data_IF_279773623266
#
_entry.id   IF_279773623266
#
_cell.length_a   1.000
_cell.length_b   1.000
_cell.length_c   1.000
_cell.angle_alpha   90.00
_cell.angle_beta   90.00
_cell.angle_gamma   90.00
#
_symmetry.space_group_name_H-M   'P 1'
#
loop_
_entity.id
_entity.type
_entity.pdbx_description
1 polymer ?
#
# COMPACT_ATOMS: atom_id res chain seq x y z
N UNK A 1 -7.89 12.04 12.27
CA UNK A 1 -8.97 12.75 11.59
C UNK A 1 -9.70 11.21 10.73
N UNK A 2 -9.95 11.33 9.66
CA UNK A 2 -10.51 10.40 9.33
C UNK A 2 -10.41 9.72 7.88
N UNK A 3 -9.46 9.17 7.29
CA UNK A 3 -9.24 9.03 5.68
C UNK A 3 -10.28 9.01 4.70
N UNK A 4 -9.84 9.61 3.31
CA UNK A 4 -11.34 9.82 2.64
C UNK A 4 -10.26 9.29 1.64
N UNK A 5 -11.50 8.68 0.45
CA UNK A 5 -11.06 8.24 -0.70
C UNK A 5 -11.96 9.70 -2.14
N UNK A 6 -11.19 9.83 -2.60
CA UNK A 6 -11.70 10.91 -3.68
C UNK A 6 -11.81 10.10 -4.92
N UNK A 7 -12.93 10.63 -5.60
CA UNK A 7 -13.16 9.89 -7.13
C UNK A 7 -13.23 11.07 -8.16
N UNK A 8 -12.84 11.85 -8.68
CA UNK A 8 -13.40 13.10 -9.55
C UNK A 8 -14.12 13.94 -8.61
N UNK A 9 -15.31 14.61 -8.51
CA UNK A 9 -16.12 14.95 -7.70
C UNK A 9 -16.20 14.74 -6.29
N UNK A 10 -16.68 13.14 -6.53
CA UNK A 10 -16.95 12.33 -5.32
C UNK A 10 -15.49 12.41 -4.10
N UNK A 11 -16.29 12.20 -2.95
CA UNK A 11 -15.13 12.17 -1.44
C UNK A 11 -16.22 11.58 -0.88
N UNK A 12 -15.27 10.61 -0.41
CA UNK A 12 -15.89 9.87 0.84
C UNK A 12 -15.21 9.32 2.17
N UNK A 13 -15.46 9.57 2.98
CA UNK A 13 -14.70 9.33 4.40
C UNK A 13 -14.79 8.21 4.50
N UNK A 14 -13.91 7.02 5.01
CA UNK A 14 -13.98 5.61 4.87
C UNK A 14 -14.26 5.71 6.93
N UNK A 15 -14.19 6.18 7.95
CA UNK A 15 -14.11 6.21 8.81
C UNK A 15 -13.35 5.22 9.13
N UNK A 16 -11.73 4.92 9.16
CA UNK A 16 -11.08 4.35 9.38
C UNK A 16 -9.53 4.58 9.21
N UNK A 17 -8.95 4.65 10.41
CA UNK A 17 -7.48 5.16 10.22
C UNK A 17 -6.41 4.42 9.43
N UNK A 18 -7.41 3.03 9.08
CA UNK A 18 -6.21 2.53 8.18
C UNK A 18 -6.76 1.59 7.10
N UNK A 19 -6.07 1.58 5.60
CA UNK A 19 -6.76 0.84 4.85
C UNK A 19 -5.68 -0.02 3.77
N UNK A 20 -5.98 -0.55 3.21
CA UNK A 20 -4.84 -1.71 1.92
C UNK A 20 -5.48 -1.21 0.80
N UNK A 21 -4.64 -0.71 0.24
CA UNK A 21 -4.41 -0.46 -1.66
C UNK A 21 -3.54 -1.53 -2.19
N UNK A 22 -4.56 -2.13 -2.91
CA UNK A 22 -4.31 -3.44 -3.42
C UNK A 22 -4.71 -3.29 -5.36
N UNK A 23 -3.23 -3.58 -5.97
CA UNK A 23 -3.55 -4.02 -7.61
C UNK A 23 -3.22 -5.38 -7.81
N UNK A 24 -3.36 -5.59 -9.18
CA UNK A 24 -3.03 -6.76 -9.48
C UNK A 24 -2.20 -6.43 -11.06
N UNK A 25 -0.93 -6.48 -11.17
CA UNK A 25 -0.24 -6.76 -12.62
C UNK A 25 -0.75 -7.25 -13.57
N UNK A 26 -1.09 -6.66 -14.54
CA UNK A 26 -1.96 -7.18 -15.77
C UNK A 26 -1.65 -8.26 -16.49
N UNK A 27 -0.23 -8.38 -16.44
CA UNK A 27 0.47 -9.25 -17.11
C UNK A 27 0.86 -10.46 -16.55
N UNK A 28 1.68 -10.72 -14.97
CA UNK A 28 2.71 -10.96 -14.42
C UNK A 28 1.37 -11.99 -13.32
N UNK A 29 0.14 -11.08 -12.98
CA UNK A 29 -0.99 -11.76 -12.75
C UNK A 29 -0.24 -11.91 -10.85
N UNK A 30 0.27 -11.01 -10.42
CA UNK A 30 0.61 -11.11 -8.84
C UNK A 30 -0.36 -9.95 -8.40
N UNK A 31 -0.41 -10.10 -6.90
CA UNK A 31 -1.21 -9.04 -6.35
C UNK A 31 -0.28 -7.92 -5.94
N UNK A 32 0.12 -7.03 -5.50
CA UNK A 32 0.68 -5.68 -4.91
C UNK A 32 -0.50 -5.40 -3.65
N UNK A 33 -0.32 -5.15 -2.55
CA UNK A 33 -0.95 -4.56 -1.39
C UNK A 33 0.16 -3.76 -0.85
N UNK A 34 -0.83 -2.77 -0.27
CA UNK A 34 0.24 -1.63 0.70
C UNK A 34 -0.58 -1.32 1.61
N UNK A 35 -0.32 -1.45 2.97
CA UNK A 35 -1.43 -0.55 4.24
C UNK A 35 -0.92 0.90 4.23
N UNK A 36 -1.81 1.41 4.57
CA UNK A 36 -1.88 2.71 4.52
C UNK A 36 -2.46 3.35 6.18
N UNK A 37 -1.66 4.05 6.96
CA UNK A 37 -2.29 4.58 8.19
C UNK A 37 -2.17 5.78 8.52
N UNK A 38 -3.41 6.06 8.77
CA UNK A 38 -3.34 7.55 9.33
C UNK A 38 -2.67 8.02 10.38
N UNK A 39 -1.21 9.26 10.60
CA UNK A 39 -0.97 9.86 11.47
C UNK A 39 -1.55 11.22 11.57
N UNK A 40 -0.98 11.90 12.73
CA UNK A 40 -0.75 13.71 12.98
C UNK A 40 0.32 13.97 12.13
N UNK A 41 1.02 13.37 11.33
CA UNK A 41 2.47 13.61 10.53
C UNK A 41 1.64 13.55 8.95
N UNK A 42 0.60 12.69 8.31
CA UNK A 42 0.14 12.15 7.53
C UNK A 42 0.04 10.92 7.09
N UNK A 43 -0.61 10.36 5.94
CA UNK A 43 -0.59 8.80 5.58
C UNK A 43 1.17 7.99 5.72
N UNK A 44 0.92 6.91 6.54
CA UNK A 44 2.91 6.38 6.44
C UNK A 44 2.30 4.95 6.26
N UNK A 45 2.49 4.94 5.45
CA UNK A 45 2.93 3.45 4.71
C UNK A 45 3.41 2.34 5.72
N UNK A 46 3.06 1.37 6.61
CA UNK A 46 3.44 0.46 7.20
C UNK A 46 3.83 -1.10 6.73
N UNK A 47 3.08 -1.23 5.88
CA UNK A 47 3.39 -2.33 4.81
C UNK A 47 3.60 -2.36 3.42
N UNK A 48 4.79 -2.77 2.99
CA UNK A 48 3.71 -3.13 1.31
C UNK A 48 4.13 -4.57 1.52
N UNK A 49 3.27 -5.60 0.42
CA UNK A 49 3.57 -7.06 0.10
C UNK A 49 3.14 -6.95 -0.84
N UNK A 50 3.58 -8.22 -2.06
CA UNK A 50 3.72 -9.00 -2.91
C UNK A 50 3.71 -10.57 -3.26
N UNK A 51 2.53 -10.89 -3.83
CA UNK A 51 2.69 -12.35 -3.89
C UNK A 51 3.81 -13.16 -4.33
N UNK A 52 4.59 -12.31 -5.30
CA UNK A 52 5.79 -13.15 -6.07
C UNK A 52 7.05 -12.11 -6.76
N UNK A 53 8.21 -12.31 -7.07
CA UNK A 53 8.81 -11.48 -7.97
C UNK A 53 8.90 -11.92 -9.39
N UNK A 54 8.78 -10.90 -10.64
CA UNK A 54 8.30 -10.81 -11.75
C UNK A 54 8.80 -9.58 -12.12
N UNK A 55 8.67 -9.38 -13.81
CA UNK A 55 8.96 -8.23 -14.07
C UNK A 55 8.67 -7.00 -13.68
N UNK A 56 9.33 -5.75 -13.23
CA UNK A 56 9.16 -4.58 -12.40
C UNK A 56 8.31 -4.85 -11.23
N UNK A 57 8.21 -6.01 -10.64
CA UNK A 57 7.44 -6.49 -9.90
C UNK A 57 8.81 -6.96 -8.24
N UNK A 58 9.73 -6.58 -8.75
CA UNK A 58 10.85 -7.54 -7.61
C UNK A 58 11.16 -6.92 -6.30
N UNK A 59 10.82 -7.62 -5.16
CA UNK A 59 10.76 -7.19 -3.92
C UNK A 59 12.04 -6.65 -3.30
N UNK A 60 12.33 -5.43 -2.64
CA UNK A 60 13.76 -4.61 -2.24
C UNK A 60 14.57 -5.56 -1.30
N UNK A 61 15.55 -5.45 -1.42
CA UNK A 61 16.27 -6.42 -0.65
C UNK A 61 15.97 -6.24 1.24
N UNK A 62 16.13 -6.86 1.69
CA UNK A 62 15.22 -7.05 3.26
C UNK A 62 13.72 -7.43 3.35
N UNK A 63 13.12 -7.55 2.39
CA UNK A 63 11.79 -8.27 2.16
C UNK A 63 11.86 -9.95 2.77
N UNK A 64 10.75 -10.31 3.42
CA UNK A 64 10.82 -11.28 3.94
C UNK A 64 9.60 -12.04 3.13
N UNK A 65 9.84 -13.48 2.92
CA UNK A 65 8.63 -14.04 2.13
C UNK A 65 7.95 -14.60 4.12
N UNK A 66 6.65 -14.52 3.52
CA UNK A 66 5.16 -14.59 5.07
C UNK A 66 4.13 -14.72 4.18
N UNK A 67 3.83 -15.90 4.59
CA UNK A 67 2.52 -16.45 4.36
C UNK A 67 1.98 -16.36 2.53
N UNK A 68 3.27 -16.15 1.84
CA UNK A 68 3.35 -16.33 0.37
C UNK A 68 3.22 -15.04 -0.15
N UNK A 69 3.31 -14.23 0.98
CA UNK A 69 4.02 -12.69 -0.10
C UNK A 69 5.10 -12.22 0.85
N UNK A 70 6.01 -11.86 -0.50
CA UNK A 70 7.37 -10.91 0.00
C UNK A 70 6.75 -10.08 0.95
N UNK A 71 6.99 -9.25 1.91
CA UNK A 71 7.03 -8.54 2.91
C UNK A 71 7.86 -7.14 3.60
N UNK A 72 7.63 -5.70 3.49
CA UNK A 72 8.71 -4.96 4.18
C UNK A 72 8.20 -4.03 4.39
N UNK A 73 9.13 -2.98 4.94
CA UNK A 73 8.72 -1.60 5.42
C UNK A 73 9.46 -0.71 4.49
N UNK A 74 8.23 0.31 3.65
CA UNK A 74 8.95 1.13 2.97
C UNK A 74 9.46 1.92 3.47
N UNK A 75 10.71 2.52 3.19
CA UNK A 75 11.08 4.00 3.62
C UNK A 75 10.76 5.21 3.25
N UNK A 76 9.24 5.38 3.53
CA UNK A 76 8.88 6.46 2.85
C UNK A 76 8.44 7.39 3.79
N UNK A 77 8.38 8.87 3.74
CA UNK A 77 8.08 9.84 4.68
C UNK A 77 6.80 9.82 5.03
N UNK A 78 6.20 10.02 5.68
CA UNK A 78 4.02 10.44 5.89
C UNK A 78 3.93 11.49 4.38
N UNK A 79 2.99 10.70 3.90
CA UNK A 79 2.83 11.81 2.50
C UNK A 79 1.24 12.12 3.07
N UNK A 80 0.55 13.47 2.41
CA UNK A 80 -0.54 14.36 2.18
C UNK A 80 -1.08 13.50 1.74
N UNK A 81 -1.37 12.60 0.52
CA UNK A 81 -2.10 11.75 0.05
C UNK A 81 -1.68 10.74 -0.88
N UNK A 82 -2.30 9.33 -1.58
CA UNK A 82 -1.52 8.66 -2.51
C UNK A 82 -2.79 8.54 -3.36
N UNK A 83 -1.82 8.48 -4.89
CA UNK A 83 -2.54 8.54 -5.98
C UNK A 83 -2.63 7.40 -7.06
#
# INVERSE_FOLDING_TARGET
MSLCLAAGALVVALGRGEITLGWRHSVQKTLWEEVWRETPAGLEIVEARIEGSGAGMDPPDGAKLVDGFWRWHPALPPLKEVV
#
